data_IF_563334874112
#
_entry.id   IF_563334874112
#
_cell.length_a   1.000
_cell.length_b   1.000
_cell.length_c   1.000
_cell.angle_alpha   90.00
_cell.angle_beta   90.00
_cell.angle_gamma   90.00
#
_symmetry.space_group_name_H-M   'P 1'
#
loop_
_entity.id
_entity.type
_entity.pdbx_description
1 polymer ?
#
# COMPACT_ATOMS: atom_id res chain seq x y z
N UNK A 1 -16.71 -14.86 44.38
CA UNK A 1 -15.94 -13.92 44.28
C UNK A 1 -14.46 -14.27 43.91
N UNK A 2 -15.36 -14.29 42.46
CA UNK A 2 -13.18 -14.05 41.56
C UNK A 2 -13.67 -13.31 40.46
N UNK A 3 -12.81 -12.49 40.21
CA UNK A 3 -12.53 -11.45 39.15
C UNK A 3 -11.68 -12.06 38.17
N UNK A 4 -12.97 -12.19 37.02
CA UNK A 4 -12.07 -12.93 35.94
C UNK A 4 -11.36 -11.53 35.10
N UNK A 5 -10.53 -11.83 35.07
CA UNK A 5 -9.57 -10.49 34.01
C UNK A 5 -9.75 -11.13 32.72
N UNK A 6 -10.66 -10.04 32.23
CA UNK A 6 -10.43 -10.17 30.91
C UNK A 6 -8.91 -10.20 29.91
N UNK A 7 -8.35 -11.44 29.68
CA UNK A 7 -7.55 -11.07 28.49
C UNK A 7 -7.41 -10.79 27.56
N UNK A 8 -6.90 -9.50 26.78
CA UNK A 8 -7.63 -9.25 25.71
C UNK A 8 -6.05 -9.78 24.79
N UNK A 9 -7.23 -10.33 24.21
CA UNK A 9 -6.19 -11.22 22.37
C UNK A 9 -5.44 -9.99 22.00
N UNK A 10 -4.57 -9.82 21.98
CA UNK A 10 -3.71 -8.66 20.75
C UNK A 10 -4.08 -10.01 19.99
N UNK A 11 -4.03 -8.95 18.35
CA UNK A 11 -3.61 -10.29 17.53
C UNK A 11 -2.01 -10.10 17.70
N UNK A 12 -1.16 -10.93 17.34
CA UNK A 12 0.31 -11.17 17.47
C UNK A 12 0.59 -9.74 16.64
N UNK A 13 1.17 -8.93 17.46
CA UNK A 13 2.24 -7.64 16.98
C UNK A 13 3.50 -8.08 16.98
N UNK A 14 3.91 -8.49 15.80
CA UNK A 14 5.39 -8.76 15.93
C UNK A 14 5.92 -8.72 16.89
N UNK A 15 6.64 -10.09 17.05
CA UNK A 15 8.16 -10.34 17.50
C UNK A 15 9.39 -9.62 17.38
N UNK A 16 9.52 -8.09 18.05
CA UNK A 16 10.60 -8.00 17.91
C UNK A 16 12.06 -8.55 17.41
N UNK A 17 12.32 -8.76 16.75
CA UNK A 17 13.79 -8.78 16.19
C UNK A 17 14.22 -7.94 16.35
N UNK A 18 15.22 -8.06 17.86
CA UNK A 18 16.52 -7.26 18.14
C UNK A 18 17.48 -7.69 17.14
N UNK A 19 17.85 -6.06 15.82
CA UNK A 19 18.68 -6.18 15.78
C UNK A 19 20.45 -6.34 16.06
N UNK A 20 21.20 -6.81 15.61
CA UNK A 20 22.50 -6.93 16.21
C UNK A 20 22.82 -5.67 15.76
N UNK A 21 23.62 -5.20 16.60
CA UNK A 21 24.17 -3.81 16.36
C UNK A 21 26.07 -4.23 15.21
N UNK A 22 26.29 -3.23 14.48
CA UNK A 22 27.33 -3.21 13.30
C UNK A 22 27.79 -4.11 12.50
N UNK A 23 27.31 -3.79 11.50
CA UNK A 23 28.33 -3.67 10.66
C UNK A 23 28.34 -2.69 9.27
N UNK A 24 28.69 -1.90 9.00
CA UNK A 24 28.42 -0.91 8.03
C UNK A 24 28.67 -1.76 6.84
N UNK A 25 27.27 -2.22 6.10
CA UNK A 25 27.36 -2.50 4.30
C UNK A 25 26.99 -0.82 3.69
N UNK A 26 27.55 -0.60 3.04
CA UNK A 26 27.39 0.44 2.38
C UNK A 26 26.02 0.88 1.43
N UNK A 27 25.04 1.83 1.90
CA UNK A 27 23.88 1.81 1.23
C UNK A 27 23.76 1.94 -0.32
N UNK A 28 23.25 1.77 -1.23
CA UNK A 28 23.28 2.04 -2.28
C UNK A 28 23.31 3.44 -2.73
N UNK A 29 22.69 4.26 -2.17
CA UNK A 29 23.51 5.71 -2.38
C UNK A 29 24.81 6.03 -2.46
N UNK A 30 25.59 5.81 -1.70
CA UNK A 30 26.90 5.53 -1.51
C UNK A 30 27.74 5.19 -2.99
N UNK A 31 27.55 3.67 -3.02
CA UNK A 31 27.49 2.51 -4.73
C UNK A 31 27.49 3.89 -5.89
N UNK A 32 26.44 4.59 -6.03
CA UNK A 32 25.94 5.30 -7.09
C UNK A 32 27.17 6.70 -7.09
N UNK A 33 27.39 6.88 -5.89
CA UNK A 33 28.51 8.30 -6.05
C UNK A 33 29.74 7.76 -6.12
N UNK A 34 30.27 6.34 -5.80
CA UNK A 34 31.44 5.94 -5.70
C UNK A 34 31.95 5.97 -7.05
N UNK A 35 30.82 5.36 -8.23
CA UNK A 35 31.12 5.06 -9.41
C UNK A 35 30.86 6.22 -10.40
N UNK A 36 30.25 7.46 -10.01
CA UNK A 36 30.69 8.78 -10.74
C UNK A 36 32.36 9.14 -9.86
N UNK A 37 32.68 8.99 -9.34
CA UNK A 37 33.90 9.69 -9.01
C UNK A 37 35.12 8.94 -9.87
N UNK A 38 34.90 7.26 -10.26
CA UNK A 38 35.85 6.35 -10.31
C UNK A 38 35.54 7.01 -12.11
N UNK A 39 34.70 7.73 -12.50
CA UNK A 39 34.84 8.00 -14.35
C UNK A 39 35.34 9.12 -14.43
N UNK A 40 35.56 10.28 -13.28
CA UNK A 40 35.55 11.09 -13.88
C UNK A 40 37.53 11.61 -13.63
N UNK A 41 37.88 10.37 -13.21
CA UNK A 41 39.84 10.27 -13.37
C UNK A 41 40.14 9.34 -14.29
N UNK A 42 39.91 9.05 -14.92
CA UNK A 42 40.24 8.12 -16.19
C UNK A 42 40.70 9.52 -17.47
N UNK A 43 41.63 8.91 -17.90
CA UNK A 43 42.74 10.06 -19.06
C UNK A 43 41.56 9.78 -20.31
N UNK A 44 41.39 11.05 -21.04
CA UNK A 44 40.91 11.16 -22.13
C UNK A 44 41.85 10.10 -23.05
N UNK A 45 41.27 9.12 -24.10
CA UNK A 45 41.40 8.74 -25.24
C UNK A 45 40.82 8.80 -26.37
N UNK A 46 41.31 9.23 -27.32
CA UNK A 46 39.64 9.46 -28.80
C UNK A 46 39.10 7.75 -28.31
N UNK A 47 37.65 8.54 -28.41
CA UNK A 47 36.79 7.74 -29.23
C UNK A 47 35.69 8.72 -30.19
N UNK A 48 35.91 7.69 -31.23
CA UNK A 48 35.40 8.16 -32.02
C UNK A 48 33.66 8.35 -32.10
N UNK A 49 33.23 9.96 -32.44
CA UNK A 49 31.60 10.10 -32.30
C UNK A 49 30.79 8.68 -32.67
N UNK A 50 30.60 7.89 -31.65
CA UNK A 50 29.05 7.27 -31.59
C UNK A 50 28.26 7.84 -30.48
N UNK A 51 27.47 7.92 -31.00
CA UNK A 51 26.45 8.90 -29.53
C UNK A 51 25.76 7.72 -29.17
N UNK A 52 26.29 7.15 -27.65
CA UNK A 52 25.31 6.60 -26.64
C UNK A 52 24.85 7.96 -26.26
N UNK A 53 23.27 8.19 -26.44
CA UNK A 53 22.30 8.85 -25.73
C UNK A 53 22.34 8.14 -24.59
N UNK A 54 22.96 8.44 -23.33
CA UNK A 54 23.14 7.89 -22.31
C UNK A 54 22.14 8.67 -21.83
N UNK A 55 20.75 8.15 -21.88
CA UNK A 55 19.61 8.48 -21.31
C UNK A 55 19.51 8.72 -19.92
N UNK A 56 19.79 10.21 -19.67
CA UNK A 56 20.46 10.57 -18.13
C UNK A 56 18.70 10.65 -18.30
N UNK A 57 17.51 9.61 -17.33
CA UNK A 57 16.91 9.57 -17.21
C UNK A 57 16.69 11.06 -16.15
N UNK A 58 15.99 11.99 -16.60
CA UNK A 58 15.43 12.85 -16.04
C UNK A 58 14.68 12.12 -14.71
N UNK A 59 14.96 12.34 -13.30
CA UNK A 59 13.91 12.01 -11.87
C UNK A 59 12.90 12.26 -12.36
N UNK A 60 12.83 11.35 -13.11
CA UNK A 60 10.62 11.41 -13.56
C UNK A 60 9.94 11.89 -12.82
N UNK A 61 9.64 12.94 -12.46
CA UNK A 61 8.36 13.23 -11.48
C UNK A 61 7.20 12.66 -12.28
N UNK A 62 6.85 12.30 -11.40
CA UNK A 62 5.52 11.05 -11.61
C UNK A 62 4.05 11.95 -12.36
N UNK A 63 3.39 11.43 -13.48
CA UNK A 63 2.91 12.13 -14.27
C UNK A 63 1.59 12.39 -13.92
N UNK A 64 0.94 11.07 -12.79
CA UNK A 64 -0.16 10.82 -11.78
C UNK A 64 0.17 10.23 -10.74
N UNK A 65 -1.01 10.57 -10.10
CA UNK A 65 -0.46 10.22 -8.28
C UNK A 65 -0.89 8.68 -8.01
N UNK A 66 -0.64 8.16 -7.27
CA UNK A 66 -0.85 6.74 -6.37
C UNK A 66 -1.78 7.37 -5.61
N UNK A 67 -2.42 6.04 -5.59
CA UNK A 67 -3.70 5.84 -4.41
C UNK A 67 -3.62 4.77 -3.62
N UNK A 68 -3.52 4.75 -2.43
CA UNK A 68 -3.79 3.46 -1.63
C UNK A 68 -5.35 3.33 -1.23
N UNK A 69 -5.71 2.39 -1.19
CA UNK A 69 -7.33 1.98 -0.89
C UNK A 69 -7.01 0.93 0.09
N UNK A 70 -7.36 1.01 1.29
CA UNK A 70 -7.26 0.46 2.12
C UNK A 70 -8.73 -0.02 3.15
N UNK A 71 -9.07 -0.89 4.26
CA UNK A 71 -10.44 -0.81 5.11
C UNK A 71 -10.67 -2.30 5.03
N UNK A 72 -11.12 -2.54 6.30
CA UNK A 72 -11.54 -4.08 6.38
C UNK A 72 -12.20 -4.67 5.87
N UNK A 73 -11.85 -6.22 5.10
CA UNK A 73 -12.52 -6.94 4.38
C UNK A 73 -14.00 -6.87 4.34
N UNK A 74 -14.49 -6.87 3.42
CA UNK A 74 -16.04 -6.40 3.06
C UNK A 74 -16.28 -5.04 2.63
N UNK A 75 -15.44 -3.82 3.17
CA UNK A 75 -15.85 -2.49 2.63
C UNK A 75 -15.95 -2.43 1.55
N UNK A 76 -15.76 -3.15 0.28
CA UNK A 76 -15.86 -2.55 -0.80
C UNK A 76 -14.69 -2.00 -1.62
N UNK A 77 -12.99 -2.37 -1.02
CA UNK A 77 -12.02 -1.69 -1.57
C UNK A 77 -11.95 -2.41 -2.86
N UNK A 78 -12.09 -3.13 -3.43
CA UNK A 78 -12.06 -3.96 -5.55
C UNK A 78 -13.24 -3.42 -6.02
N UNK A 79 -14.58 -3.08 -5.10
CA UNK A 79 -15.32 -2.64 -6.18
C UNK A 79 -15.22 -0.76 -6.49
N UNK A 80 -14.63 -0.05 -5.62
CA UNK A 80 -14.22 0.98 -5.38
C UNK A 80 -13.29 1.15 -6.60
N UNK A 81 -11.64 0.36 -6.31
CA UNK A 81 -10.82 0.34 -7.11
C UNK A 81 -10.92 -0.25 -8.38
N UNK A 82 -12.10 -0.82 -8.85
CA UNK A 82 -12.32 -1.02 -10.34
C UNK A 82 -12.92 -0.08 -11.09
N UNK A 83 -13.91 0.87 -10.19
CA UNK A 83 -14.74 1.67 -11.04
C UNK A 83 -13.97 2.97 -11.08
N UNK A 84 -13.23 3.51 -10.20
CA UNK A 84 -12.19 4.30 -10.49
C UNK A 84 -10.92 4.04 -11.50
N UNK A 85 -10.63 3.12 -11.57
CA UNK A 85 -9.94 2.73 -12.39
C UNK A 85 -10.44 3.19 -14.04
N UNK A 86 -11.67 2.50 -13.83
CA UNK A 86 -12.25 3.19 -15.07
C UNK A 86 -12.42 4.60 -15.51
N UNK A 87 -12.72 4.64 -14.44
CA UNK A 87 -13.07 6.60 -14.95
C UNK A 87 -11.55 7.02 -14.57
N UNK A 88 -10.60 6.91 -14.38
CA UNK A 88 -9.23 7.63 -14.35
C UNK A 88 -8.34 6.54 -15.57
N UNK A 89 -8.38 5.84 -16.15
CA UNK A 89 -7.60 4.82 -16.95
C UNK A 89 -6.22 5.09 -15.68
N UNK A 90 -6.24 4.82 -14.45
CA UNK A 90 -5.37 4.45 -13.63
C UNK A 90 -5.10 2.83 -13.33
N UNK A 91 -4.06 2.20 -13.19
CA UNK A 91 -3.83 1.24 -13.14
C UNK A 91 -4.13 0.67 -12.09
N UNK A 92 -5.39 -0.45 -11.82
CA UNK A 92 -5.56 -0.85 -10.86
C UNK A 92 -4.88 -2.13 -10.36
N UNK A 93 -4.48 -2.29 -8.75
CA UNK A 93 -3.41 -3.79 -8.72
C UNK A 93 -3.84 -4.40 -7.12
N UNK A 94 -4.22 -4.95 -7.21
CA UNK A 94 -4.84 -5.60 -6.13
C UNK A 94 -3.92 -6.97 -5.36
N UNK A 95 -3.18 -6.30 -4.36
CA UNK A 95 -2.20 -7.11 -3.69
C UNK A 95 -2.81 -8.62 -3.72
N UNK A 96 -3.59 -8.52 -3.23
CA UNK A 96 -3.64 -10.16 -2.94
C UNK A 96 -4.32 -11.20 -4.03
N UNK A 97 -4.37 -10.43 -5.65
CA UNK A 97 -3.65 -11.16 -6.58
C UNK A 97 -2.41 -10.67 -6.84
N UNK A 98 -2.27 -10.09 -6.53
CA UNK A 98 -0.66 -10.01 -7.03
C UNK A 98 0.14 -11.06 -6.19
N UNK A 99 0.10 -11.45 -4.80
CA UNK A 99 0.49 -12.73 -4.25
C UNK A 99 0.23 -13.68 -4.43
N UNK A 100 -0.96 -13.73 -4.70
CA UNK A 100 -0.65 -15.59 -5.54
C UNK A 100 -0.44 -15.67 -6.80
N UNK A 101 -0.57 -14.73 -7.89
CA UNK A 101 0.52 -14.94 -8.82
C UNK A 101 1.87 -14.73 -9.08
N UNK A 102 2.12 -14.66 -8.12
CA UNK A 102 4.02 -14.76 -7.98
C UNK A 102 4.48 -14.65 -7.20
N UNK A 103 3.54 -15.58 -6.28
CA UNK A 103 3.99 -16.07 -5.00
C UNK A 103 4.54 -15.39 -4.31
N UNK A 104 4.18 -14.32 -3.63
CA UNK A 104 5.12 -13.52 -2.70
C UNK A 104 4.35 -13.29 -1.74
N UNK A 105 4.61 -14.85 -1.12
CA UNK A 105 4.07 -15.40 0.34
C UNK A 105 4.95 -16.20 1.14
N UNK A 106 5.28 -16.22 2.45
CA UNK A 106 5.72 -17.56 3.20
C UNK A 106 5.13 -18.69 3.51
N UNK A 107 4.02 -18.36 2.72
CA UNK A 107 3.28 -20.05 2.87
C UNK A 107 1.62 -19.64 3.51
N UNK A 108 1.07 -20.61 3.56
CA UNK A 108 -0.31 -20.47 3.84
C UNK A 108 -0.62 -20.65 5.26
N UNK A 109 -1.36 -19.91 6.10
CA UNK A 109 -1.71 -20.13 7.55
C UNK A 109 -3.04 -20.87 7.36
N UNK A 110 -3.32 -21.86 8.28
CA UNK A 110 -4.78 -22.59 8.40
C UNK A 110 -5.42 -22.41 9.12
N UNK A 111 -5.50 -21.31 10.20
CA UNK A 111 -6.08 -20.94 11.24
C UNK A 111 -7.12 -19.45 10.63
N UNK A 112 -6.32 -19.07 9.75
CA UNK A 112 -6.56 -17.40 8.94
C UNK A 112 -7.36 -17.56 8.22
N UNK A 113 -6.61 -18.65 7.31
CA UNK A 113 -7.47 -19.40 5.91
C UNK A 113 -7.34 -18.33 4.79
N UNK A 114 -5.58 -18.08 5.06
CA UNK A 114 -5.12 -17.16 3.98
C UNK A 114 -3.37 -17.56 3.97
N UNK A 115 -2.93 -16.91 3.03
CA UNK A 115 -1.54 -16.83 2.40
C UNK A 115 -1.01 -15.71 3.59
N UNK A 116 0.35 -16.38 3.95
CA UNK A 116 1.22 -15.31 4.90
C UNK A 116 1.66 -14.26 4.10
N UNK A 117 1.44 -13.07 3.66
CA UNK A 117 2.14 -12.05 2.79
C UNK A 117 3.87 -12.16 3.17
N UNK A 118 4.09 -11.81 2.31
CA UNK A 118 5.80 -11.82 2.17
C UNK A 118 5.99 -9.88 1.85
N UNK A 119 5.90 -8.90 3.07
CA UNK A 119 6.12 -7.76 2.60
C UNK A 119 7.47 -7.36 1.60
N UNK A 120 8.06 -8.09 2.00
CA UNK A 120 9.64 -7.11 1.06
C UNK A 120 9.46 -7.58 -0.12
N UNK A 121 9.06 -9.19 -0.45
CA UNK A 121 9.35 -9.53 -2.10
C UNK A 121 7.62 -8.72 -2.66
N UNK A 122 7.00 -7.88 -2.09
CA UNK A 122 5.65 -7.48 -2.13
C UNK A 122 6.28 -6.18 -2.69
N UNK A 123 6.85 -5.53 -1.75
CA UNK A 123 7.86 -4.02 -1.73
C UNK A 123 8.89 -3.82 -2.81
N UNK A 124 9.51 -5.30 -3.11
CA UNK A 124 10.90 -5.30 -4.35
C UNK A 124 9.87 -5.57 -5.69
N UNK A 125 8.53 -6.11 -5.50
CA UNK A 125 7.54 -6.18 -7.05
C UNK A 125 7.20 -4.41 -6.98
N UNK A 126 6.88 -4.00 -6.66
CA UNK A 126 6.47 -2.70 -6.94
C UNK A 126 7.51 -1.72 -6.84
N UNK A 127 8.26 -1.97 -6.30
CA UNK A 127 8.90 -0.54 -6.24
C UNK A 127 8.92 0.35 -7.56
N UNK A 128 9.33 -0.47 -9.24
CA UNK A 128 9.80 0.28 -10.30
C UNK A 128 8.27 0.84 -10.43
N UNK A 129 7.62 -0.24 -10.16
CA UNK A 129 5.60 0.58 -10.61
C UNK A 129 5.18 1.54 -10.15
N UNK A 130 5.70 1.95 -8.77
CA UNK A 130 5.31 3.03 -7.96
C UNK A 130 6.05 4.06 -8.34
N UNK A 131 7.37 3.83 -8.96
CA UNK A 131 7.84 5.09 -9.19
C UNK A 131 7.15 5.80 -10.64
N UNK A 132 6.83 4.87 -11.17
CA UNK A 132 6.01 5.52 -12.71
C UNK A 132 4.87 6.25 -12.44
N UNK A 133 3.83 5.91 -11.16
CA UNK A 133 3.03 6.45 -10.92
C UNK A 133 1.96 5.93 -11.67
N UNK A 134 0.45 7.04 -11.33
CA UNK A 134 -0.39 6.08 -12.24
C UNK A 134 -1.71 5.19 -11.23
N UNK A 135 -0.79 4.39 -10.10
CA UNK A 135 -1.59 3.54 -9.77
C UNK A 135 -2.52 3.34 -8.55
N UNK A 136 -3.50 2.53 -8.23
CA UNK A 136 -4.42 1.97 -7.31
C UNK A 136 -4.38 0.86 -6.79
N UNK A 137 -3.53 1.23 -5.66
CA UNK A 137 -3.21 -0.09 -5.04
C UNK A 137 -4.47 -0.05 -4.00
N UNK A 138 -5.04 -1.55 -4.10
CA UNK A 138 -6.05 -2.56 -3.23
C UNK A 138 -5.84 -3.58 -2.12
N UNK A 139 -5.63 -3.22 -0.83
CA UNK A 139 -5.22 -3.86 -0.01
C UNK A 139 -5.79 -3.66 1.14
N UNK A 140 -5.89 -4.61 2.18
CA UNK A 140 -6.86 -4.38 3.34
C UNK A 140 -5.68 -3.66 5.04
N UNK A 141 -4.08 -4.28 4.39
CA UNK A 141 -3.19 -3.33 5.25
C UNK A 141 -2.51 -2.35 4.63
N UNK A 142 -2.10 -1.28 5.41
CA UNK A 142 -1.14 -0.37 5.06
C UNK A 142 -0.55 0.19 5.76
N UNK A 143 0.27 -0.66 6.50
CA UNK A 143 1.63 0.06 7.35
C UNK A 143 2.92 -0.66 7.17
N UNK A 144 2.84 -1.33 6.19
CA UNK A 144 4.37 -2.10 5.77
C UNK A 144 4.34 -1.04 4.28
N UNK A 145 4.03 -0.39 3.52
CA UNK A 145 4.19 0.62 2.39
C UNK A 145 5.03 1.40 2.35
N UNK A 146 5.83 1.61 1.82
CA UNK A 146 6.41 3.13 1.76
C UNK A 146 5.94 4.06 1.72
N UNK A 147 5.67 5.11 2.52
CA UNK A 147 4.95 6.35 2.75
C UNK A 147 5.12 7.02 1.32
N UNK A 148 6.41 7.32 0.86
CA UNK A 148 6.39 8.12 -0.45
C UNK A 148 5.85 7.63 -1.59
N UNK A 149 5.41 6.11 -1.48
CA UNK A 149 4.60 5.51 -2.30
C UNK A 149 3.29 6.41 -3.24
N UNK A 150 2.69 7.19 -2.56
CA UNK A 150 1.17 7.51 -1.80
C UNK A 150 0.91 8.90 -1.65
N UNK A 151 0.27 9.15 -2.69
CA UNK A 151 -0.07 11.19 -2.71
C UNK A 151 -1.39 10.99 -1.91
N UNK A 152 -2.35 9.47 -1.83
CA UNK A 152 -3.63 9.75 -1.17
C UNK A 152 -3.68 8.31 -0.47
N UNK A 153 -4.47 8.10 0.43
CA UNK A 153 -4.33 7.02 1.58
C UNK A 153 -5.82 6.92 1.79
N UNK A 154 -6.81 6.36 1.16
CA UNK A 154 -8.06 5.97 1.53
C UNK A 154 -8.43 4.83 2.25
N UNK A 155 -9.43 5.10 3.31
CA UNK A 155 -9.84 4.53 4.02
C UNK A 155 -10.83 4.54 4.46
N UNK A 156 -11.98 3.05 3.47
CA UNK A 156 -13.17 2.51 3.94
C UNK A 156 -13.66 2.25 4.55
N UNK A 157 -14.77 2.82 5.33
CA UNK A 157 -15.47 2.70 6.54
C UNK A 157 -17.25 2.15 6.14
N UNK A 158 -17.43 1.04 6.63
CA UNK A 158 -19.20 0.43 6.69
C UNK A 158 -19.44 0.04 8.21
N UNK A 159 -20.53 0.69 7.99
CA UNK A 159 -21.95 0.49 8.88
C UNK A 159 -21.73 -1.23 9.41
N UNK A 160 -21.15 -1.63 10.93
CA UNK A 160 -21.17 -2.86 11.35
C UNK A 160 -22.09 -4.00 10.99
N UNK A 161 -23.23 -3.57 11.23
CA UNK A 161 -24.19 -4.19 10.58
C UNK A 161 -24.11 -4.51 9.11
N UNK A 162 -24.23 -3.78 8.31
CA UNK A 162 -24.09 -3.96 6.93
C UNK A 162 -22.53 -4.61 6.91
N UNK A 163 -21.33 -4.51 7.12
CA UNK A 163 -19.88 -4.97 7.06
C UNK A 163 -20.42 -6.78 7.65
N UNK A 164 -21.19 -6.85 9.29
CA UNK A 164 -21.39 -8.28 9.15
C UNK A 164 -22.47 -9.22 8.33
N UNK A 165 -23.18 -8.26 7.98
CA UNK A 165 -24.22 -8.92 6.66
C UNK A 165 -23.74 -9.71 5.26
N UNK A 166 -22.13 -8.97 4.96
CA UNK A 166 -21.88 -8.90 3.58
C UNK A 166 -20.21 -10.26 3.62
N UNK A 167 -19.78 -10.05 5.24
CA UNK A 167 -19.06 -11.22 5.74
C UNK A 167 -19.77 -12.19 6.01
N UNK A 168 -20.73 -12.36 6.45
CA UNK A 168 -21.89 -13.66 6.52
C UNK A 168 -22.03 -14.06 5.22
N UNK A 169 -22.57 -13.42 4.57
CA UNK A 169 -22.92 -14.03 3.18
C UNK A 169 -21.73 -14.58 1.98
N UNK A 170 -20.34 -14.32 2.45
CA UNK A 170 -19.58 -14.38 2.04
C UNK A 170 -18.59 -15.92 2.63
N UNK A 171 -19.60 -16.27 3.71
CA UNK A 171 -19.21 -17.62 4.09
C UNK A 171 -18.30 -17.44 5.37
N UNK A 172 -18.02 -16.03 5.84
CA UNK A 172 -17.15 -15.92 7.02
C UNK A 172 -17.20 -16.30 8.72
N UNK A 173 -17.07 -17.24 9.21
CA UNK A 173 -17.36 -17.43 10.73
C UNK A 173 -16.25 -17.21 11.77
N UNK A 174 -16.91 -17.58 12.82
CA UNK A 174 -15.87 -17.37 13.67
C UNK A 174 -14.67 -17.82 14.00
N UNK A 175 -13.55 -17.68 14.54
CA UNK A 175 -13.23 -16.05 14.84
C UNK A 175 -13.04 -14.66 13.80
N UNK A 176 -12.87 -15.67 12.21
CA UNK A 176 -12.51 -14.68 11.27
C UNK A 176 -13.09 -13.40 11.33
N UNK A 177 -15.07 -13.76 11.27
CA UNK A 177 -15.85 -12.87 11.51
C UNK A 177 -16.03 -11.93 12.62
N UNK A 178 -16.13 -12.09 14.00
CA UNK A 178 -15.76 -11.34 15.10
C UNK A 178 -14.78 -10.62 14.84
N UNK A 179 -13.47 -10.66 14.87
CA UNK A 179 -12.07 -9.98 14.36
C UNK A 179 -12.45 -9.19 13.26
N UNK A 180 -12.89 -9.31 11.98
CA UNK A 180 -13.42 -8.11 11.01
C UNK A 180 -13.81 -7.37 11.84
N UNK A 181 -15.13 -7.54 11.98
CA UNK A 181 -15.81 -6.58 13.29
C UNK A 181 -15.06 -6.06 14.21
N UNK A 182 -14.76 -6.59 15.02
CA UNK A 182 -14.01 -5.55 15.56
C UNK A 182 -13.20 -4.46 15.40
N UNK A 183 -12.20 -5.16 14.13
CA UNK A 183 -11.59 -4.11 12.89
C UNK A 183 -11.91 -3.07 13.00
N UNK A 184 -13.09 -2.83 12.25
CA UNK A 184 -14.22 -1.94 12.00
C UNK A 184 -14.57 -1.23 13.29
N UNK A 185 -14.99 -1.55 14.12
CA UNK A 185 -15.64 -1.09 15.54
C UNK A 185 -14.81 -0.04 15.92
N UNK A 186 -13.72 -0.77 16.22
CA UNK A 186 -12.45 -0.02 17.16
C UNK A 186 -11.30 0.98 15.88
N UNK A 187 -11.87 0.96 14.47
CA UNK A 187 -11.39 1.54 13.30
C UNK A 187 -9.39 1.71 13.03
N UNK A 188 -9.68 0.58 13.47
CA UNK A 188 -8.02 -0.10 13.84
C UNK A 188 -7.17 0.67 12.28
N UNK A 189 -7.72 -0.21 10.96
CA UNK A 189 -6.96 0.44 9.44
C UNK A 189 -7.12 2.11 9.40
N UNK A 190 -7.87 2.38 10.18
CA UNK A 190 -7.69 3.96 10.05
C UNK A 190 -7.08 4.76 11.02
N UNK A 191 -6.70 4.72 12.18
CA UNK A 191 -5.56 4.38 13.30
C UNK A 191 -4.38 4.16 12.17
N UNK A 192 -3.77 2.67 11.87
CA UNK A 192 -2.92 2.43 11.26
C UNK A 192 -2.55 3.20 10.11
N UNK A 193 -3.28 3.82 9.41
CA UNK A 193 -3.27 4.71 7.98
C UNK A 193 -2.43 6.03 8.81
N UNK A 194 -3.31 6.77 9.85
CA UNK A 194 -3.08 7.76 10.36
C UNK A 194 -1.43 7.67 11.29
N UNK A 195 -1.09 6.66 11.54
CA UNK A 195 0.35 6.27 12.19
C UNK A 195 1.35 5.99 11.09
N UNK A 196 0.68 5.76 9.79
CA UNK A 196 1.78 4.93 8.86
C UNK A 196 2.53 6.19 7.71
N UNK A 197 1.16 7.54 7.84
CA UNK A 197 0.87 8.60 7.04
C UNK A 197 0.47 10.05 7.24
N UNK A 198 1.46 11.01 6.70
CA UNK A 198 0.81 12.42 7.01
C UNK A 198 -0.36 12.52 6.77
N UNK A 199 -1.31 12.94 7.61
CA UNK A 199 -2.36 13.48 8.23
C UNK A 199 -3.40 13.91 6.92
N UNK A 200 -2.10 14.82 6.43
CA UNK A 200 -2.92 15.49 4.67
C UNK A 200 -3.20 14.37 3.62
N UNK A 201 -2.49 13.08 3.95
CA UNK A 201 -2.98 12.05 2.93
C UNK A 201 -3.92 11.07 3.53
N UNK A 202 -4.29 10.67 4.43
CA UNK A 202 -5.41 10.00 4.86
C UNK A 202 -6.76 10.85 4.97
N UNK A 203 -7.85 9.97 4.50
CA UNK A 203 -8.84 10.54 3.82
C UNK A 203 -10.28 9.04 4.44
N UNK A 204 -10.54 9.35 5.10
CA UNK A 204 -11.52 8.27 5.66
C UNK A 204 -13.31 8.35 4.69
N UNK A 205 -13.52 7.35 3.95
CA UNK A 205 -14.80 7.31 3.05
C UNK A 205 -16.00 6.36 3.89
N UNK A 206 -17.07 6.87 3.66
CA UNK A 206 -18.53 6.19 3.89
C UNK A 206 -18.61 4.86 2.98
N UNK A 207 -18.62 3.53 3.18
CA UNK A 207 -18.95 3.16 1.84
C UNK A 207 -20.40 1.84 2.35
N UNK A 208 -21.34 2.47 3.14
CA UNK A 208 -22.95 0.93 2.98
C UNK A 208 -23.00 0.81 1.60
N UNK A 209 -23.27 1.64 0.60
CA UNK A 209 -24.08 1.12 -0.44
C UNK A 209 -23.20 2.06 -1.71
N UNK A 210 -23.70 1.34 -2.60
CA UNK A 210 -23.16 1.75 -3.87
C UNK A 210 -23.30 3.06 -4.34
N UNK A 211 -24.21 4.04 -3.72
CA UNK A 211 -24.24 5.63 -4.26
C UNK A 211 -23.24 6.08 -3.01
N UNK A 212 -22.91 5.84 -2.13
CA UNK A 212 -21.37 6.09 -1.05
C UNK A 212 -20.30 5.83 -2.35
N UNK A 213 -20.41 4.35 -2.71
CA UNK A 213 -19.17 3.99 -3.60
C UNK A 213 -19.12 5.29 -5.41
N UNK A 214 -20.25 5.32 -5.19
CA UNK A 214 -20.17 6.14 -6.93
C UNK A 214 -19.73 7.47 -6.20
N UNK A 215 -20.14 7.85 -4.93
CA UNK A 215 -19.72 9.33 -4.81
C UNK A 215 -18.37 9.41 -4.61
N UNK A 216 -18.01 8.65 -3.93
CA UNK A 216 -16.01 8.24 -3.25
C UNK A 216 -15.84 8.58 -4.55
N UNK A 217 -15.83 7.65 -5.99
CA UNK A 217 -14.86 7.65 -6.94
C UNK A 217 -15.41 8.86 -7.51
N UNK A 218 -16.37 9.69 -7.66
CA UNK A 218 -16.35 10.97 -8.50
C UNK A 218 -15.50 11.64 -7.26
N UNK A 219 -15.55 12.24 -6.42
CA UNK A 219 -14.65 12.95 -5.53
C UNK A 219 -13.33 12.52 -5.66
N UNK A 220 -12.71 11.34 -5.87
CA UNK A 220 -11.34 10.90 -5.89
C UNK A 220 -11.21 11.27 -7.42
N UNK A 221 -12.13 11.62 -8.72
CA UNK A 221 -12.02 11.12 -10.00
C UNK A 221 -11.28 12.79 -10.35
N UNK A 222 -12.29 13.94 -9.65
CA UNK A 222 -11.93 14.96 -9.35
C UNK A 222 -10.62 15.69 -9.09
N UNK A 223 -10.34 14.98 -7.74
CA UNK A 223 -9.20 15.25 -6.99
C UNK A 223 -8.16 14.44 -8.22
N UNK A 224 -7.94 13.68 -8.55
CA UNK A 224 -7.17 12.71 -9.85
C UNK A 224 -6.60 13.97 -10.77
N UNK A 225 -7.63 14.78 -11.47
CA UNK A 225 -7.56 15.48 -12.32
C UNK A 225 -7.36 16.79 -12.28
N UNK A 226 -7.11 17.22 -10.84
CA UNK A 226 -6.58 18.27 -10.01
C UNK A 226 -5.41 18.25 -9.53
N UNK A 227 -4.67 16.96 -9.31
CA UNK A 227 -3.33 16.82 -8.54
C UNK A 227 -2.00 16.63 -9.68
N UNK A 228 -1.45 17.95 -8.88
CA UNK A 228 -0.15 18.55 -9.39
C UNK A 228 0.76 17.72 -8.32
N UNK A 229 2.54 17.35 -8.84
CA UNK A 229 3.52 17.15 -7.72
C UNK A 229 3.38 18.59 -6.91
N UNK A 230 3.41 18.11 -5.15
CA UNK A 230 3.91 19.38 -4.82
C UNK A 230 5.54 20.15 -4.87
N UNK A 231 5.66 20.83 -5.29
CA UNK A 231 6.81 22.10 -5.41
C UNK A 231 7.77 21.29 -4.61
N UNK A 232 8.79 20.52 -4.53
CA UNK A 232 9.83 20.35 -3.50
C UNK A 232 10.13 21.72 -2.80
N UNK A 233 9.86 22.50 -2.05
CA UNK A 233 10.43 23.59 -1.60
C UNK A 233 11.45 22.92 -0.23
#
# INVERSE_FOLDING_TARGET
MESDELTMLKPNLVQQTQYPTETAAATPVECKVMLRVILASLPLCDFKEGYVEVMVQENGKRKSPNILVTGTPGTGKTTMCTSLAEATQLRHINIGELVKEKNLHDGWDDELDCYVLNEDLVCDELEDVMEEGGNIVDYHGCDFFPERWFDCVIVLQTDNTILYDRLSRRGYKDPKLSNNIECEIFQVLLEEARESYSEDKVIAFKSDNIEDISRNVATLTDWIRNWSLPSQS
#
